data_IF_419040311087
#
_entry.id   IF_419040311087
#
_cell.length_a   1.000
_cell.length_b   1.000
_cell.length_c   1.000
_cell.angle_alpha   90.00
_cell.angle_beta   90.00
_cell.angle_gamma   90.00
#
_symmetry.space_group_name_H-M   'P 1'
#
loop_
_entity.id
_entity.type
_entity.pdbx_description
1 polymer ?
#
# COMPACT_ATOMS: atom_id res chain seq x y z
N UNK A 1 -4.84 41.89 -31.99
CA UNK A 1 -3.55 41.16 -31.36
C UNK A 1 -3.97 40.31 -30.73
N UNK A 2 -3.24 39.13 -31.33
CA UNK A 2 -3.90 37.36 -30.79
C UNK A 2 -2.71 37.37 -29.88
N UNK A 3 -3.08 36.82 -28.47
CA UNK A 3 -2.59 35.87 -27.47
C UNK A 3 -2.90 34.36 -26.76
N UNK A 4 -3.04 33.62 -27.04
CA UNK A 4 -3.31 32.46 -26.67
C UNK A 4 -4.23 31.55 -26.02
N UNK A 5 -4.52 30.72 -27.07
CA UNK A 5 -5.06 29.36 -25.98
C UNK A 5 -4.70 28.88 -25.18
N UNK A 6 -5.26 28.36 -24.19
CA UNK A 6 -5.07 26.93 -23.24
C UNK A 6 -6.06 26.11 -23.00
N UNK A 7 -6.16 25.39 -24.05
CA UNK A 7 -7.15 24.26 -24.12
C UNK A 7 -5.90 23.34 -23.46
N UNK A 8 -6.58 23.18 -22.07
CA UNK A 8 -6.56 21.84 -21.26
C UNK A 8 -7.57 20.75 -21.12
N UNK A 9 -7.67 19.82 -22.20
CA UNK A 9 -7.20 18.62 -22.12
C UNK A 9 -8.31 18.09 -21.62
N UNK A 10 -9.62 17.18 -21.56
CA UNK A 10 -9.78 16.17 -22.68
C UNK A 10 -8.67 15.36 -22.90
N UNK A 11 -8.61 14.66 -21.31
CA UNK A 11 -7.88 13.28 -21.07
C UNK A 11 -8.99 12.88 -20.97
N UNK A 12 -8.88 11.58 -22.48
CA UNK A 12 -9.97 10.14 -21.97
C UNK A 12 -9.55 9.79 -20.13
N UNK A 13 -11.13 9.59 -19.75
CA UNK A 13 -11.20 8.68 -18.50
C UNK A 13 -11.32 7.41 -19.34
N UNK A 14 -9.59 6.56 -19.04
CA UNK A 14 -9.90 5.57 -19.65
C UNK A 14 -9.33 4.70 -19.05
N UNK A 15 -10.46 4.24 -18.23
CA UNK A 15 -10.32 3.05 -17.00
C UNK A 15 -9.33 2.15 -17.25
N UNK A 16 -8.19 2.48 -16.69
CA UNK A 16 -7.22 1.33 -16.66
C UNK A 16 -7.19 0.02 -15.29
N UNK A 17 -6.91 -0.82 -15.88
CA UNK A 17 -7.10 -2.19 -14.49
C UNK A 17 -5.61 -1.95 -14.29
N UNK A 18 -5.38 -2.53 -13.50
CA UNK A 18 -4.02 -2.22 -12.97
C UNK A 18 -3.23 -3.21 -12.45
N UNK A 19 -2.28 -4.35 -13.27
CA UNK A 19 -2.04 -5.49 -12.73
C UNK A 19 -1.77 -5.57 -11.34
N UNK A 20 -2.22 -6.66 -10.51
CA UNK A 20 -2.00 -7.39 -9.32
C UNK A 20 -0.75 -6.97 -8.85
N UNK A 21 -0.97 -6.81 -8.25
CA UNK A 21 0.34 -6.16 -6.94
C UNK A 21 0.68 -7.40 -6.34
N UNK A 22 2.33 -8.47 -6.72
CA UNK A 22 2.28 -9.59 -6.28
C UNK A 22 4.04 -9.21 -5.34
N UNK A 23 3.61 -10.09 -4.41
CA UNK A 23 4.63 -10.03 -3.56
C UNK A 23 6.16 -11.08 -3.96
N UNK A 24 7.33 -10.86 -3.91
CA UNK A 24 8.62 -11.89 -4.21
C UNK A 24 8.80 -12.50 -3.14
N UNK A 25 8.64 -12.47 -1.79
CA UNK A 25 9.24 -12.54 -0.49
C UNK A 25 7.62 -13.16 0.25
N UNK A 26 8.14 -14.12 1.42
CA UNK A 26 7.36 -14.93 2.13
C UNK A 26 7.13 -13.58 3.12
N UNK A 27 5.72 -13.38 4.31
CA UNK A 27 5.79 -12.48 5.30
C UNK A 27 4.47 -12.74 5.77
N UNK A 28 3.92 -11.60 6.42
CA UNK A 28 3.32 -11.03 6.86
C UNK A 28 2.47 -9.59 6.46
N UNK A 29 1.51 -10.04 6.01
CA UNK A 29 0.80 -8.34 5.23
C UNK A 29 -0.07 -7.67 6.19
N UNK A 30 0.57 -6.20 6.13
CA UNK A 30 0.10 -4.97 6.77
C UNK A 30 -0.04 -3.60 5.80
N UNK A 31 -1.15 -3.07 6.38
CA UNK A 31 -1.15 -1.43 5.83
C UNK A 31 -2.54 -1.60 4.68
N UNK A 32 -3.02 -2.45 4.69
CA UNK A 32 -4.36 -2.31 3.99
C UNK A 32 -4.84 -0.44 4.15
N UNK A 33 -5.22 -0.03 5.15
CA UNK A 33 -5.65 1.37 5.92
C UNK A 33 -4.78 2.06 5.29
N UNK A 34 -3.92 2.21 4.93
CA UNK A 34 -2.72 3.13 4.37
C UNK A 34 -2.77 3.18 3.48
N UNK A 35 -2.90 2.09 2.24
CA UNK A 35 -3.06 2.03 1.34
C UNK A 35 -4.76 2.57 0.95
N UNK A 36 -5.87 2.17 1.34
CA UNK A 36 -7.25 3.04 1.64
C UNK A 36 -7.11 4.48 1.72
N UNK A 37 -6.22 5.39 2.41
CA UNK A 37 -6.17 6.57 2.30
C UNK A 37 -5.51 7.39 1.83
N UNK A 38 -4.47 6.27 1.13
CA UNK A 38 -3.07 7.15 0.30
C UNK A 38 -4.19 7.36 -1.15
N UNK A 39 -5.22 6.37 -1.62
CA UNK A 39 -5.98 6.59 -2.77
C UNK A 39 -7.14 7.39 -2.73
N UNK A 40 -7.84 7.34 -1.36
CA UNK A 40 -8.69 8.57 -0.74
C UNK A 40 -8.47 9.98 -1.26
N UNK A 41 -7.21 10.09 -0.26
CA UNK A 41 -6.50 11.54 -0.60
C UNK A 41 -6.25 11.76 -2.18
N UNK A 42 -6.02 10.77 -3.27
CA UNK A 42 -5.42 11.06 -4.34
C UNK A 42 -6.76 11.18 -5.13
N UNK A 43 -8.18 10.79 -5.54
CA UNK A 43 -8.74 10.08 -6.00
C UNK A 43 -10.12 10.43 -5.77
N UNK A 44 -10.77 10.67 -4.05
CA UNK A 44 -11.76 10.20 -3.63
C UNK A 44 -12.40 8.87 -4.16
N UNK A 45 -13.18 9.26 -4.44
CA UNK A 45 -14.15 7.95 -5.07
C UNK A 45 -14.10 7.39 -6.23
N UNK A 46 -13.50 7.75 -7.08
CA UNK A 46 -12.65 7.33 -8.93
C UNK A 46 -11.98 6.41 -8.82
N UNK A 47 -11.93 5.65 -7.38
CA UNK A 47 -10.72 4.23 -7.48
C UNK A 47 -11.41 3.13 -6.66
N UNK A 48 -11.39 2.26 -6.88
CA UNK A 48 -12.06 0.75 -6.65
C UNK A 48 -11.01 0.05 -6.44
N UNK A 49 -10.63 -0.69 -4.87
CA UNK A 49 -9.94 -1.39 -4.73
C UNK A 49 -10.42 -3.05 -4.03
N UNK A 50 -9.92 -3.69 -4.98
CA UNK A 50 -10.04 -5.29 -4.86
C UNK A 50 -9.21 -5.87 -3.93
N UNK A 51 -9.63 -6.22 -3.00
CA UNK A 51 -8.46 -7.14 -1.96
C UNK A 51 -8.42 -8.31 -2.10
N UNK A 52 -7.60 -9.33 -2.10
CA UNK A 52 -7.23 -10.53 -1.88
C UNK A 52 -6.90 -11.01 -0.56
N UNK A 53 -6.18 -10.42 0.29
CA UNK A 53 -5.92 -10.29 1.82
C UNK A 53 -5.84 -9.15 2.30
N UNK A 54 -5.95 -9.45 3.90
CA UNK A 54 -6.18 -9.02 5.00
C UNK A 54 -5.24 -8.48 5.63
N UNK A 55 -5.31 -7.19 7.23
CA UNK A 55 -4.61 -7.48 7.89
C UNK A 55 -3.76 -8.09 8.54
N UNK A 56 -2.78 -8.59 8.83
CA UNK A 56 -1.87 -9.93 9.71
C UNK A 56 -2.48 -11.63 9.14
N UNK A 57 -2.29 -11.32 7.53
CA UNK A 57 -2.78 -12.03 6.84
C UNK A 57 -0.96 -13.11 6.39
N UNK A 58 -1.00 -14.31 6.45
CA UNK A 58 0.32 -14.66 5.96
C UNK A 58 0.91 -15.00 4.49
N UNK A 59 1.20 -14.06 3.94
CA UNK A 59 1.55 -13.62 2.46
C UNK A 59 2.73 -14.96 2.09
N UNK A 60 2.15 -15.92 0.74
CA UNK A 60 3.52 -16.28 0.67
C UNK A 60 3.79 -15.97 -0.90
N UNK A 61 5.36 -15.77 -1.79
CA UNK A 61 5.64 -15.58 -2.58
C UNK A 61 4.87 -16.00 -3.87
N UNK A 62 4.66 -15.23 -4.80
CA UNK A 62 3.70 -14.80 -6.25
C UNK A 62 2.44 -14.66 -6.23
N UNK A 63 1.71 -14.27 -4.75
CA UNK A 63 0.49 -14.24 -4.19
C UNK A 63 0.46 -12.60 -4.44
N UNK A 64 -1.28 -12.87 -5.39
CA UNK A 64 -1.79 -11.21 -6.00
C UNK A 64 -2.52 -10.89 -4.71
N UNK A 65 -2.17 -9.28 -4.07
CA UNK A 65 -2.40 -8.92 -3.20
C UNK A 65 -3.55 -8.04 -3.00
N UNK A 66 -4.12 -7.45 -3.89
CA UNK A 66 -4.88 -6.53 -4.52
C UNK A 66 -4.73 -6.23 -5.90
N UNK A 67 -6.04 -5.57 -6.01
CA UNK A 67 -6.05 -4.88 -7.66
C UNK A 67 -6.92 -3.13 -7.41
N UNK A 68 -6.31 -2.57 -8.21
CA UNK A 68 -6.89 -1.33 -8.47
C UNK A 68 -8.00 -0.87 -9.38
N UNK A 69 -8.60 -0.56 -9.32
CA UNK A 69 -9.08 0.09 -10.87
C UNK A 69 -9.73 1.52 -10.80
N UNK A 70 -9.35 2.07 -11.59
CA UNK A 70 -9.22 3.83 -11.88
C UNK A 70 -8.81 4.22 -12.99
N UNK A 71 -8.99 6.13 -12.75
CA UNK A 71 -8.03 6.67 -13.53
C UNK A 71 -6.54 6.36 -13.81
N UNK A 72 -5.70 5.87 -14.72
CA UNK A 72 -4.46 5.86 -14.91
C UNK A 72 -3.50 6.53 -14.52
N UNK A 73 -3.82 7.85 -14.59
CA UNK A 73 -3.32 9.00 -13.53
C UNK A 73 -2.50 9.09 -12.07
N UNK A 74 -4.12 8.68 -11.73
CA UNK A 74 -3.96 8.62 -10.22
C UNK A 74 -3.28 6.83 -9.85
N UNK A 75 -3.69 6.20 -10.46
CA UNK A 75 -2.94 4.92 -10.03
C UNK A 75 -1.49 4.88 -9.99
N UNK A 76 -0.62 5.57 -11.26
CA UNK A 76 0.38 5.67 -11.33
C UNK A 76 0.74 6.74 -10.18
N UNK A 77 0.53 7.85 -10.14
CA UNK A 77 0.82 8.80 -8.66
C UNK A 77 1.04 7.76 -7.56
N UNK A 78 0.00 7.17 -7.24
CA UNK A 78 -0.28 6.60 -5.60
C UNK A 78 0.48 5.17 -5.66
N UNK A 79 1.38 4.48 -6.89
CA UNK A 79 1.26 3.11 -6.59
C UNK A 79 2.47 3.28 -5.38
N UNK A 80 3.51 4.51 -5.94
CA UNK A 80 5.10 3.99 -5.15
C UNK A 80 4.99 4.16 -4.08
N UNK A 81 3.85 5.28 -3.64
CA UNK A 81 3.44 5.73 -1.92
C UNK A 81 2.77 4.58 -1.29
N UNK A 82 1.64 4.07 -1.74
CA UNK A 82 1.18 2.71 -1.49
C UNK A 82 1.83 1.47 -0.76
N UNK A 83 3.02 1.42 -2.34
CA UNK A 83 4.16 0.17 -2.10
C UNK A 83 4.73 0.40 -0.90
N UNK A 84 6.03 1.84 -0.91
CA UNK A 84 5.77 2.25 -0.04
C UNK A 84 5.93 1.73 1.80
N UNK A 85 4.52 2.00 1.56
CA UNK A 85 4.04 1.77 3.20
C UNK A 85 3.55 0.19 3.87
N UNK A 86 3.08 -0.21 2.30
CA UNK A 86 2.94 -1.65 2.49
C UNK A 86 3.78 -2.63 2.59
N UNK A 87 5.11 -2.19 1.86
CA UNK A 87 6.52 -3.06 2.11
C UNK A 87 7.22 -2.40 3.40
N UNK A 88 7.28 -0.94 4.01
CA UNK A 88 7.52 -0.70 5.43
C UNK A 88 6.91 -1.73 6.42
N UNK A 89 5.33 -1.32 6.46
CA UNK A 89 4.60 -2.15 7.63
C UNK A 89 4.91 -3.62 7.31
N UNK A 90 4.40 -4.50 6.27
CA UNK A 90 4.99 -5.70 6.24
C UNK A 90 6.57 -6.33 6.41
N UNK A 91 7.36 -5.27 6.30
CA UNK A 91 8.79 -5.89 6.63
C UNK A 91 9.12 -6.05 8.22
N UNK A 92 7.98 -4.78 8.61
CA UNK A 92 8.46 -4.63 10.12
C UNK A 92 7.26 -5.80 10.95
N UNK A 93 6.40 -5.78 10.26
CA UNK A 93 5.56 -7.16 11.33
C UNK A 93 5.74 -8.22 11.05
N UNK A 94 6.49 -9.03 9.27
CA UNK A 94 7.22 -9.97 9.29
C UNK A 94 8.63 -10.11 10.50
N UNK A 95 9.12 -9.09 10.51
CA UNK A 95 10.29 -9.15 11.79
C UNK A 95 9.50 -9.45 13.14
N UNK A 96 8.83 -8.75 13.48
CA UNK A 96 8.03 -8.67 14.78
C UNK A 96 7.66 -9.99 14.87
N UNK A 97 6.70 -10.58 13.88
CA UNK A 97 6.17 -12.42 13.81
C UNK A 97 7.58 -13.26 14.15
N UNK A 98 9.11 -13.06 13.15
CA UNK A 98 9.77 -13.97 13.83
C UNK A 98 10.54 -13.87 14.96
N UNK A 99 10.37 -12.74 15.76
CA UNK A 99 10.95 -12.04 17.15
C UNK A 99 9.90 -13.55 18.00
N UNK A 100 8.79 -12.68 17.77
CA UNK A 100 7.56 -13.84 18.72
C UNK A 100 7.29 -15.25 18.75
N UNK A 101 7.93 -15.94 17.34
CA UNK A 101 7.94 -17.27 17.29
C UNK A 101 9.32 -17.81 17.63
N UNK A 102 10.84 -17.15 18.05
CA UNK A 102 11.51 -17.20 18.83
C UNK A 102 11.09 -17.75 20.30
N UNK A 103 10.54 -16.39 20.63
CA UNK A 103 10.34 -16.06 22.10
C UNK A 103 9.15 -16.84 22.45
N UNK A 104 9.00 -18.11 22.36
CA UNK A 104 7.66 -19.16 23.15
C UNK A 104 7.84 -18.82 24.59
N UNK A 105 7.67 -17.68 25.40
CA UNK A 105 7.28 -17.85 26.33
C UNK A 105 6.08 -16.59 26.87
N UNK A 106 5.02 -17.80 27.06
CA UNK A 106 3.86 -16.71 28.15
C UNK A 106 3.37 -15.93 28.73
N UNK A 107 3.95 -15.38 29.03
CA UNK A 107 4.10 -14.45 30.23
C UNK A 107 4.81 -13.32 30.11
N UNK A 108 5.40 -12.69 29.02
CA UNK A 108 6.61 -11.64 28.86
C UNK A 108 5.46 -10.62 28.01
N UNK A 109 5.21 -9.48 28.10
CA UNK A 109 4.55 -7.80 26.98
C UNK A 109 5.91 -7.98 25.78
N UNK A 110 6.07 -8.23 24.29
CA UNK A 110 7.09 -7.84 23.70
C UNK A 110 6.90 -6.61 23.41
N UNK A 111 7.89 -5.93 24.12
CA UNK A 111 7.75 -5.00 23.89
C UNK A 111 8.57 -4.34 23.06
N UNK A 112 8.52 -4.66 21.78
CA UNK A 112 9.46 -4.42 20.48
C UNK A 112 9.90 -2.52 20.08
N UNK A 113 11.24 -2.41 20.61
CA UNK A 113 11.10 -1.02 20.99
C UNK A 113 11.18 -0.77 19.15
N UNK A 114 10.62 -0.26 18.08
CA UNK A 114 11.07 0.21 17.07
C UNK A 114 11.15 1.64 16.88
N UNK A 115 12.47 1.87 16.38
CA UNK A 115 12.58 3.15 16.41
C UNK A 115 12.04 3.85 15.35
N UNK A 116 11.47 4.30 14.78
CA UNK A 116 10.33 5.02 13.82
C UNK A 116 11.30 5.86 12.86
N UNK A 117 11.27 5.86 11.64
CA UNK A 117 12.22 6.15 10.81
C UNK A 117 11.46 7.67 11.04
N UNK A 118 11.56 8.89 11.27
CA UNK A 118 11.06 10.38 11.27
C UNK A 118 10.33 10.96 10.51
N UNK A 119 10.73 10.23 8.99
CA UNK A 119 9.59 10.35 7.91
C UNK A 119 8.21 9.75 7.71
N UNK A 120 7.97 8.49 9.29
CA UNK A 120 6.84 7.64 9.13
C UNK A 120 5.91 8.23 10.41
N UNK A 121 6.27 9.06 11.18
CA UNK A 121 5.53 10.09 12.21
C UNK A 121 5.12 11.10 12.50
N UNK A 122 5.28 11.56 11.25
CA UNK A 122 4.41 13.02 10.49
C UNK A 122 3.38 13.05 9.90
N UNK A 123 2.64 12.15 9.57
CA UNK A 123 1.56 11.37 8.72
C UNK A 123 0.37 11.32 9.88
#
# INVERSE_FOLDING_TARGET
>A
MPTMTLRQNFYRKTLALMPPVITRENGVFCGKRWVEEVFIQLAGDDVTIIWHVDDGDVINANQPLFELEGPSRVLLTGERTALNFVQTLSGVASKVRHYVEYWKAPTRNCWIRVKPCPACVQL
#
